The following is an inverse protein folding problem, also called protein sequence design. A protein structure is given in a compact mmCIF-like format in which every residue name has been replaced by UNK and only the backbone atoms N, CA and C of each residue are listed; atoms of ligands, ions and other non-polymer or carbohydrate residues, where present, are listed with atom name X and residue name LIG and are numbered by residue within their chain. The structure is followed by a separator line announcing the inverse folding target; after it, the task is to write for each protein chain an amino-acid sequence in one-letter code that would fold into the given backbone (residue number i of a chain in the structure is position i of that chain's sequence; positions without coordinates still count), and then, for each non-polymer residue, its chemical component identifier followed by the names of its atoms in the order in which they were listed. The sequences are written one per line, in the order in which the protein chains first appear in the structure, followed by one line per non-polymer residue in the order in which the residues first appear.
data_IF_596466730424
#
_entry.id   IF_596466730424
#
_cell.length_a   1.000
_cell.length_b   1.000
_cell.length_c   1.000
_cell.angle_alpha   90.00
_cell.angle_beta   90.00
_cell.angle_gamma   90.00
#
_symmetry.space_group_name_H-M   'P 1'
#
loop_
_entity.id
_entity.type
_entity.pdbx_description
1 polymer ?
#
# COMPACT_ATOMS: atom_id res chain seq x y z
N UNK A 1 -60.19 15.73 7.66
CA UNK A 1 -60.74 16.71 8.42
C UNK A 1 -59.54 17.73 8.35
N UNK A 2 -59.17 18.73 7.57
CA UNK A 2 -59.82 19.97 7.29
C UNK A 2 -59.96 20.56 8.02
N UNK A 3 -59.47 22.02 8.15
CA UNK A 3 -59.01 23.26 7.45
C UNK A 3 -58.57 24.02 8.12
N UNK A 4 -57.62 24.43 7.60
CA UNK A 4 -57.29 25.79 6.60
C UNK A 4 -58.14 27.57 7.61
N UNK A 5 -57.61 28.43 6.80
CA UNK A 5 -58.07 29.85 7.09
C UNK A 5 -57.50 30.28 8.61
N UNK A 6 -56.76 31.04 8.08
CA UNK A 6 -56.83 33.06 7.36
C UNK A 6 -56.88 33.74 8.11
N UNK A 7 -56.66 34.85 8.16
CA UNK A 7 -56.59 36.36 8.40
C UNK A 7 -56.00 37.54 8.46
N UNK A 8 -55.63 38.41 7.98
CA UNK A 8 -55.00 39.22 7.78
C UNK A 8 -55.58 40.91 8.41
N UNK A 9 -55.41 41.80 9.00
CA UNK A 9 -55.39 42.84 8.60
C UNK A 9 -54.40 43.91 9.28
N UNK A 10 -54.36 45.03 8.51
CA UNK A 10 -53.56 45.91 7.79
C UNK A 10 -53.70 47.16 8.41
N UNK A 11 -53.28 48.58 8.65
CA UNK A 11 -53.97 49.84 8.49
C UNK A 11 -53.34 50.38 9.74
N UNK A 12 -52.02 51.85 10.14
CA UNK A 12 -51.51 52.98 9.16
C UNK A 12 -52.42 54.11 9.78
N UNK A 13 -51.70 54.81 10.06
CA UNK A 13 -50.85 56.05 9.86
C UNK A 13 -51.09 56.88 11.23
N UNK A 14 -50.33 58.22 10.98
CA UNK A 14 -50.83 59.18 12.02
C UNK A 14 -49.15 59.90 12.40
N UNK A 15 -48.48 61.05 11.33
CA UNK A 15 -47.52 61.60 12.08
C UNK A 15 -48.21 63.14 12.17
N UNK A 16 -47.84 63.96 13.34
CA UNK A 16 -47.95 65.25 13.51
C UNK A 16 -46.33 65.96 14.07
N UNK A 17 -46.07 67.20 13.78
CA UNK A 17 -44.44 67.83 13.87
C UNK A 17 -45.24 69.37 15.23
N UNK A 18 -44.18 69.73 15.47
CA UNK A 18 -43.90 71.09 15.72
C UNK A 18 -42.97 70.96 17.18
N UNK A 19 -41.74 71.46 16.83
CA UNK A 19 -41.02 72.91 17.18
C UNK A 19 -40.90 73.68 18.35
N UNK A 20 -39.42 73.97 18.52
CA UNK A 20 -38.79 74.99 19.67
C UNK A 20 -37.76 74.64 19.77
N UNK A 21 -36.33 75.93 19.32
CA UNK A 21 -35.07 75.89 18.75
C UNK A 21 -34.75 76.62 20.37
N UNK A 22 -33.56 76.98 20.79
CA UNK A 22 -32.01 77.10 20.56
C UNK A 22 -30.99 76.76 21.60
N UNK A 23 -29.76 75.92 20.83
CA UNK A 23 -27.99 75.81 21.28
C UNK A 23 -27.53 76.54 22.64
N UNK A 24 -26.69 75.81 23.32
CA UNK A 24 -25.56 76.06 22.32
C UNK A 24 -24.12 74.87 21.93
N UNK A 25 -23.14 75.37 20.97
CA UNK A 25 -22.39 74.50 20.54
C UNK A 25 -20.91 74.56 21.04
N UNK A 26 -20.23 72.96 20.78
CA UNK A 26 -18.99 72.71 21.12
C UNK A 26 -18.65 72.03 20.21
N UNK A 27 -17.06 72.43 19.62
CA UNK A 27 -16.69 72.51 17.77
C UNK A 27 -16.29 71.47 17.45
N UNK A 28 -16.48 70.92 16.01
CA UNK A 28 -16.18 69.47 15.39
C UNK A 28 -14.27 70.06 15.42
N UNK A 29 -13.51 68.37 14.91
CA UNK A 29 -12.85 68.61 14.43
C UNK A 29 -12.75 67.52 12.98
N UNK A 30 -12.36 68.32 11.75
CA UNK A 30 -11.74 68.92 10.33
C UNK A 30 -12.16 67.16 10.10
N UNK A 31 -11.85 66.68 8.45
CA UNK A 31 -11.90 65.39 7.95
C UNK A 31 -9.85 65.35 7.55
N UNK A 32 -9.77 64.90 7.94
CA UNK A 32 -8.34 63.88 7.13
C UNK A 32 -8.45 63.16 6.11
N UNK A 33 -8.28 64.35 5.12
CA UNK A 33 -7.66 63.36 3.76
C UNK A 33 -8.14 61.47 3.52
N UNK A 34 -8.90 61.84 2.22
CA UNK A 34 -8.78 60.75 1.27
C UNK A 34 -7.45 60.04 1.17
N UNK A 35 -7.18 58.48 1.15
CA UNK A 35 -5.82 58.63 0.86
C UNK A 35 -5.75 57.72 -0.78
N UNK A 36 -4.86 58.28 -1.21
CA UNK A 36 -5.09 58.20 -2.73
C UNK A 36 -4.46 56.91 -3.01
N UNK A 37 -4.91 56.80 -4.47
CA UNK A 37 -4.74 55.00 -4.84
C UNK A 37 -3.08 55.13 -5.31
N UNK A 38 -2.28 54.22 -3.70
CA UNK A 38 -1.08 53.70 -4.23
C UNK A 38 -1.22 52.57 -5.39
N UNK A 39 -0.32 53.19 -6.22
CA UNK A 39 -0.07 51.75 -7.68
C UNK A 39 0.57 50.26 -6.46
N UNK A 40 0.91 50.35 -5.41
CA UNK A 40 1.48 49.67 -4.32
C UNK A 40 -0.28 48.48 -4.45
N UNK A 41 -1.11 48.98 -4.14
CA UNK A 41 -2.66 47.96 -4.24
C UNK A 41 -2.85 46.85 -5.69
N UNK A 42 -2.93 47.96 -6.70
CA UNK A 42 -2.65 47.38 -7.99
C UNK A 42 -1.56 46.38 -8.27
N UNK A 43 -0.86 46.24 -7.82
CA UNK A 43 0.73 45.55 -7.39
C UNK A 43 0.47 44.45 -6.48
N UNK A 44 -0.12 44.62 -5.16
CA UNK A 44 -0.22 43.38 -4.53
C UNK A 44 -1.54 42.98 -5.10
N UNK A 45 -2.69 42.96 -5.87
CA UNK A 45 -4.04 42.76 -5.96
C UNK A 45 -3.03 41.54 -7.36
N UNK A 46 -2.15 42.05 -7.86
CA UNK A 46 -1.75 41.55 -9.06
C UNK A 46 -1.00 40.24 -8.54
N UNK A 47 -0.29 40.60 -7.38
CA UNK A 47 0.66 39.52 -6.79
C UNK A 47 -0.22 38.52 -5.98
N UNK A 48 -1.11 39.04 -5.30
CA UNK A 48 -2.57 37.78 -4.73
C UNK A 48 -3.16 37.63 -6.02
N UNK A 49 -3.39 37.91 -7.57
CA UNK A 49 -4.05 36.92 -8.44
C UNK A 49 -2.60 36.44 -9.14
N UNK A 50 -1.44 36.45 -8.87
CA UNK A 50 -0.77 35.65 -9.17
C UNK A 50 -0.14 34.70 -7.84
N UNK A 51 -0.62 34.39 -6.95
CA UNK A 51 -0.55 33.54 -5.84
C UNK A 51 -1.81 32.94 -5.58
N UNK A 52 -3.26 33.14 -6.58
CA UNK A 52 -4.13 32.85 -6.72
C UNK A 52 -3.82 31.89 -7.97
N UNK A 53 -3.01 31.93 -8.69
CA UNK A 53 -2.50 31.13 -10.16
C UNK A 53 -2.51 29.62 -9.52
N UNK A 54 -3.82 28.95 -9.82
CA UNK A 54 -3.72 27.45 -10.39
C UNK A 54 -3.41 26.59 -9.03
N UNK A 55 -4.33 26.84 -8.16
CA UNK A 55 -4.49 25.72 -7.23
C UNK A 55 -5.15 24.81 -8.51
N UNK A 56 -4.89 23.94 -9.17
CA UNK A 56 -5.35 22.96 -10.59
C UNK A 56 -6.80 22.33 -9.23
N UNK A 57 -7.89 23.22 -9.74
CA UNK A 57 -9.38 22.21 -8.90
C UNK A 57 -9.40 20.74 -9.28
N UNK A 58 -8.36 20.32 -8.52
CA UNK A 58 -8.66 18.52 -8.81
C UNK A 58 -9.84 18.40 -8.19
N UNK A 59 -10.39 17.59 -8.70
CA UNK A 59 -11.79 16.99 -8.25
C UNK A 59 -11.68 16.11 -7.05
N UNK A 60 -12.52 16.59 -5.97
CA UNK A 60 -12.47 16.59 -4.95
C UNK A 60 -12.52 15.09 -4.32
N UNK A 61 -13.03 14.10 -5.16
CA UNK A 61 -12.89 12.43 -5.38
C UNK A 61 -11.27 12.33 -5.50
N UNK A 62 -10.39 12.91 -6.15
CA UNK A 62 -8.95 12.49 -6.75
C UNK A 62 -8.15 13.03 -5.42
N UNK A 63 -8.50 14.26 -5.19
CA UNK A 63 -7.70 14.81 -3.88
C UNK A 63 -6.88 13.66 -2.57
N UNK A 64 -7.31 12.60 -2.18
CA UNK A 64 -6.94 11.73 -1.31
C UNK A 64 -5.67 11.08 -2.72
N UNK A 65 -5.53 10.59 -3.67
CA UNK A 65 -5.61 9.95 -4.59
C UNK A 65 -3.86 10.75 -4.63
N UNK A 66 -4.10 12.11 -5.31
CA UNK A 66 -3.14 13.00 -5.73
C UNK A 66 -2.21 13.51 -4.56
N UNK A 67 -3.01 13.56 -3.06
CA UNK A 67 -2.42 14.17 -2.11
C UNK A 67 -1.46 12.71 -1.70
N UNK A 68 -1.84 11.77 -1.88
CA UNK A 68 -1.00 10.09 -1.24
C UNK A 68 0.79 10.50 -2.89
N UNK A 69 0.07 10.44 -3.82
CA UNK A 69 1.12 10.42 -5.07
C UNK A 69 2.19 11.94 -4.91
N UNK A 70 1.79 13.13 -4.44
CA UNK A 70 2.82 14.09 -4.23
C UNK A 70 3.34 13.88 -3.39
N UNK A 71 3.10 13.25 -1.92
CA UNK A 71 4.18 13.13 -0.86
C UNK A 71 5.26 12.67 -1.66
N UNK A 72 5.01 11.37 -2.43
CA UNK A 72 6.24 10.39 -2.98
C UNK A 72 6.78 11.45 -4.48
N UNK A 73 6.23 12.13 -5.19
CA UNK A 73 6.22 12.34 -6.61
C UNK A 73 5.34 14.09 -6.25
N UNK A 74 6.78 14.55 -5.89
CA UNK A 74 6.46 16.21 -5.60
C UNK A 74 6.19 16.97 -7.54
N UNK A 75 6.39 16.43 -8.37
CA UNK A 75 6.22 16.22 -9.54
C UNK A 75 5.55 15.70 -10.36
N UNK A 76 4.52 15.16 -10.14
CA UNK A 76 3.64 14.11 -10.60
C UNK A 76 2.54 14.87 -11.57
N UNK A 77 2.19 14.38 -12.63
CA UNK A 77 1.53 14.93 -13.80
C UNK A 77 0.15 14.78 -12.97
N UNK A 78 -0.05 15.70 -12.54
CA UNK A 78 -2.17 15.37 -11.69
C UNK A 78 -2.97 15.85 -13.26
N UNK A 79 -2.50 16.32 -14.02
CA UNK A 79 -3.50 16.51 -15.19
C UNK A 79 -3.49 15.52 -16.04
N UNK A 80 -2.58 14.78 -16.02
CA UNK A 80 -2.32 13.28 -16.88
C UNK A 80 -3.48 12.69 -15.85
N UNK A 81 -3.21 12.28 -14.82
CA UNK A 81 -4.35 11.58 -13.37
C UNK A 81 -5.88 12.05 -13.85
N UNK A 82 -6.13 13.19 -13.93
CA UNK A 82 -7.28 13.77 -13.94
C UNK A 82 -7.91 13.25 -15.33
N UNK A 83 -7.03 13.94 -16.54
CA UNK A 83 -7.49 13.02 -17.53
C UNK A 83 -7.44 11.56 -18.10
N UNK A 84 -7.10 10.60 -16.94
CA UNK A 84 -7.46 9.30 -17.00
C UNK A 84 -8.83 9.02 -16.05
N UNK A 85 -9.04 9.60 -15.32
CA UNK A 85 -10.40 9.21 -14.53
C UNK A 85 -11.24 10.06 -14.93
N UNK A 86 -11.46 11.05 -15.68
CA UNK A 86 -12.41 11.32 -16.81
C UNK A 86 -12.88 10.66 -17.37
N UNK A 87 -11.69 10.36 -18.22
CA UNK A 87 -12.25 9.26 -19.15
C UNK A 87 -12.65 8.07 -19.06
N UNK A 88 -12.12 7.26 -17.49
CA UNK A 88 -12.95 5.95 -16.66
C UNK A 88 -13.91 6.36 -16.69
N UNK A 89 -14.49 7.61 -15.87
CA UNK A 89 -15.87 7.86 -15.85
C UNK A 89 -16.67 7.88 -16.63
N UNK A 90 -15.88 8.32 -17.55
CA UNK A 90 -17.00 8.44 -18.76
C UNK A 90 -17.79 7.30 -19.57
N UNK A 91 -16.67 6.25 -19.97
CA UNK A 91 -16.77 4.65 -20.27
C UNK A 91 -17.14 3.99 -19.35
N UNK A 92 -17.04 4.08 -18.11
CA UNK A 92 -18.27 3.40 -17.45
C UNK A 92 -18.99 4.12 -17.27
N UNK A 93 -19.70 4.99 -17.33
CA UNK A 93 -21.14 5.86 -17.17
C UNK A 93 -22.27 5.00 -17.69
N UNK A 94 -22.96 4.62 -16.29
CA UNK A 94 -24.22 4.19 -16.29
C UNK A 94 -23.84 2.45 -15.93
N UNK A 95 -22.58 2.19 -15.79
CA UNK A 95 -22.00 0.83 -15.08
C UNK A 95 -22.20 0.55 -13.41
N UNK A 96 -22.70 -0.16 -13.21
CA UNK A 96 -22.85 -0.03 -11.56
C UNK A 96 -21.96 -1.23 -11.33
N UNK A 97 -21.43 -1.03 -10.14
CA UNK A 97 -20.90 -2.78 -9.13
C UNK A 97 -21.80 -3.45 -8.55
N UNK A 98 -21.83 -4.57 -8.26
CA UNK A 98 -22.79 -5.68 -7.70
C UNK A 98 -23.58 -5.10 -6.20
N UNK A 99 -22.43 -4.24 -5.45
CA UNK A 99 -22.84 -3.24 -4.46
C UNK A 99 -23.57 -2.33 -4.90
N UNK A 100 -24.28 -1.31 -6.09
CA UNK A 100 -24.79 -0.65 -6.83
C UNK A 100 -24.03 0.82 -6.64
N UNK A 101 -23.10 0.84 -6.10
CA UNK A 101 -22.24 2.02 -6.51
C UNK A 101 -21.74 1.97 -7.86
N UNK A 102 -21.27 3.43 -8.10
CA UNK A 102 -21.04 3.98 -9.65
C UNK A 102 -19.38 2.77 -10.12
N UNK A 103 -19.32 2.59 -11.06
CA UNK A 103 -17.81 1.44 -11.59
C UNK A 103 -16.71 1.82 -11.02
N UNK A 104 -16.34 3.22 -11.31
CA UNK A 104 -15.30 4.16 -11.25
C UNK A 104 -14.99 3.98 -10.02
N UNK A 105 -15.56 3.90 -8.65
CA UNK A 105 -15.28 3.41 -7.13
C UNK A 105 -14.02 2.14 -7.55
N UNK A 106 -14.02 1.36 -8.54
CA UNK A 106 -12.61 0.42 -8.76
C UNK A 106 -11.49 1.08 -9.12
N UNK A 107 -11.18 1.61 -10.04
CA UNK A 107 -9.95 1.96 -10.98
C UNK A 107 -9.66 3.06 -9.78
N UNK A 108 -10.13 3.54 -9.58
CA UNK A 108 -9.99 4.84 -8.61
C UNK A 108 -8.94 4.34 -7.12
N UNK A 109 -10.09 3.04 -6.26
CA UNK A 109 -9.68 2.03 -5.35
C UNK A 109 -8.38 1.76 -5.70
N UNK A 110 -7.91 1.21 -7.11
CA UNK A 110 -6.87 0.36 -6.90
C UNK A 110 -5.62 1.45 -7.35
N UNK A 111 -6.11 2.19 -7.89
CA UNK A 111 -5.03 3.36 -8.28
C UNK A 111 -4.45 4.08 -6.68
N UNK A 112 -5.27 3.84 -5.93
CA UNK A 112 -5.38 4.51 -4.57
C UNK A 112 -4.14 3.61 -3.89
N UNK A 113 -4.40 2.07 -4.24
CA UNK A 113 -3.40 1.03 -3.59
C UNK A 113 -2.16 1.28 -4.02
N UNK A 114 -2.07 1.14 -5.23
CA UNK A 114 -0.44 1.58 -6.09
C UNK A 114 0.16 3.13 -5.98
N UNK A 115 -0.65 4.12 -5.30
CA UNK A 115 -0.26 5.44 -5.29
C UNK A 115 0.54 4.91 -3.28
N UNK A 116 -0.32 3.92 -2.75
CA UNK A 116 0.20 3.94 -1.54
C UNK A 116 1.44 3.21 -1.41
N UNK A 117 1.39 2.34 -2.37
CA UNK A 117 2.85 1.05 -2.75
C UNK A 117 3.73 2.30 -2.90
N UNK A 118 3.32 3.40 -3.59
CA UNK A 118 4.44 4.41 -4.02
C UNK A 118 5.08 3.83 -5.64
N UNK A 119 3.83 3.84 -6.48
CA UNK A 119 4.26 3.77 -7.85
C UNK A 119 4.05 4.66 -8.83
N UNK A 120 4.69 5.04 -9.87
CA UNK A 120 5.01 6.07 -10.79
C UNK A 120 3.18 6.47 -11.42
N UNK A 121 3.25 7.58 -11.98
CA UNK A 121 2.37 7.89 -12.44
C UNK A 121 1.86 7.14 -13.46
N UNK A 122 2.44 6.84 -14.77
CA UNK A 122 1.98 5.90 -15.80
C UNK A 122 1.23 4.62 -15.30
N UNK A 123 1.44 4.37 -14.00
CA UNK A 123 0.75 2.67 -13.54
C UNK A 123 0.21 3.36 -12.87
N UNK A 124 -0.14 4.45 -12.55
CA UNK A 124 -1.50 4.69 -11.73
C UNK A 124 -2.69 5.47 -12.50
N UNK A 125 -2.03 5.60 -14.32
CA UNK A 125 -2.87 5.89 -15.01
C UNK A 125 -3.74 4.64 -15.55
N UNK A 126 -2.16 3.64 -16.15
CA UNK A 126 -2.87 2.19 -16.51
C UNK A 126 -3.88 1.50 -14.98
N UNK A 127 -3.92 2.10 -13.82
CA UNK A 127 -4.86 1.37 -13.24
C UNK A 127 -6.02 2.61 -13.25
N UNK A 128 -5.54 3.26 -13.61
CA UNK A 128 -7.29 3.84 -13.64
C UNK A 128 -7.77 3.46 -14.32
N UNK A 129 -7.68 2.90 -16.07
CA UNK A 129 -8.23 2.45 -17.26
C UNK A 129 -7.83 0.87 -17.41
N UNK A 130 -7.36 0.54 -16.62
CA UNK A 130 -7.09 -1.46 -16.77
C UNK A 130 -8.22 -1.88 -17.43
N UNK A 131 -9.78 -2.07 -16.65
CA UNK A 131 -10.98 -2.50 -17.25
C UNK A 131 -11.44 -1.65 -18.15
N UNK A 132 -11.01 -0.71 -18.93
CA UNK A 132 -12.09 0.01 -20.10
C UNK A 132 -12.09 -0.36 -21.21
N UNK A 133 -11.13 -0.99 -21.83
CA UNK A 133 -10.51 -1.93 -22.28
C UNK A 133 -11.45 -3.31 -22.83
N UNK A 134 -11.76 -3.92 -21.32
CA UNK A 134 -12.74 -5.14 -21.68
C UNK A 134 -14.12 -4.85 -21.68
N UNK A 135 -14.46 -3.86 -20.76
CA UNK A 135 -15.53 -3.74 -20.29
C UNK A 135 -16.60 -2.12 -21.05
N UNK A 136 -16.30 -1.71 -21.63
CA UNK A 136 -16.55 -0.27 -22.59
C UNK A 136 -16.23 -0.11 -23.87
N UNK A 137 -15.37 -0.96 -24.81
CA UNK A 137 -15.82 -0.82 -25.86
C UNK A 137 -14.40 -0.32 -26.48
N UNK A 138 -13.65 0.69 -25.54
CA UNK A 138 -12.59 1.24 -25.85
C UNK A 138 -11.09 0.42 -26.77
N UNK A 139 -10.74 1.12 -27.63
CA UNK A 139 -10.04 0.25 -28.22
C UNK A 139 -8.43 0.41 -27.63
N UNK A 140 -7.59 -0.69 -27.48
CA UNK A 140 -6.16 -0.32 -27.24
C UNK A 140 -5.56 1.08 -27.73
N UNK A 141 -5.99 0.73 -29.27
CA UNK A 141 -5.31 1.86 -30.10
C UNK A 141 -5.79 3.37 -30.04
N UNK A 142 -7.03 3.47 -29.21
CA UNK A 142 -7.49 4.93 -28.80
C UNK A 142 -6.78 4.94 -27.79
N UNK A 143 -6.69 4.25 -26.51
CA UNK A 143 -5.82 4.43 -25.14
C UNK A 143 -4.12 4.69 -26.01
N UNK A 144 -3.79 3.79 -26.86
CA UNK A 144 -2.50 4.30 -27.21
C UNK A 144 -2.05 5.69 -27.65
N UNK A 145 -3.45 6.45 -28.44
CA UNK A 145 -3.31 7.69 -29.19
C UNK A 145 -3.42 8.65 -27.92
N UNK A 146 -4.28 8.46 -26.76
CA UNK A 146 -4.72 9.69 -25.45
C UNK A 146 -3.73 9.32 -24.73
N UNK A 147 -3.07 8.23 -24.08
CA UNK A 147 -2.40 8.14 -22.81
C UNK A 147 -0.54 7.56 -23.56
N UNK A 148 -0.34 7.35 -24.26
CA UNK A 148 0.88 6.88 -25.42
C UNK A 148 0.53 5.02 -25.22
N UNK A 149 2.40 4.75 -25.46
CA UNK A 149 2.22 3.51 -25.83
C UNK A 149 2.45 2.53 -24.61
N UNK A 150 3.24 2.93 -23.53
CA UNK A 150 3.57 2.76 -22.51
C UNK A 150 2.44 2.19 -21.72
N UNK A 151 1.39 3.25 -21.21
CA UNK A 151 -0.19 3.13 -20.64
C UNK A 151 -0.86 1.92 -21.46
N UNK A 152 -0.41 1.96 -22.64
CA UNK A 152 -1.27 0.49 -23.92
C UNK A 152 -1.11 -0.25 -23.74
N UNK A 153 0.59 -0.67 -23.61
CA UNK A 153 1.17 -1.83 -22.79
C UNK A 153 0.97 -2.62 -22.16
N UNK A 154 0.73 -1.45 -20.99
CA UNK A 154 0.69 -2.02 -19.23
C UNK A 154 -1.13 -2.39 -19.29
N UNK A 155 -1.87 -1.87 -19.76
CA UNK A 155 -3.56 -1.93 -20.12
C UNK A 155 -3.81 -3.53 -20.51
N UNK A 156 -3.13 -3.49 -21.55
CA UNK A 156 -3.00 -5.14 -22.65
C UNK A 156 -2.55 -6.22 -21.89
N UNK A 157 -1.22 -6.05 -20.88
CA UNK A 157 -0.96 -6.61 -20.31
C UNK A 157 -1.73 -7.46 -19.29
N UNK A 158 -2.49 -6.39 -18.31
CA UNK A 158 -3.34 -6.80 -17.29
C UNK A 158 -4.88 -7.73 -17.90
N UNK A 159 -5.31 -6.80 -18.77
CA UNK A 159 -6.57 -7.48 -20.12
C UNK A 159 -6.08 -9.03 -19.91
N UNK A 160 -4.79 -9.06 -20.48
CA UNK A 160 -4.62 -10.70 -21.32
C UNK A 160 -4.35 -11.35 -20.34
N UNK A 161 -4.33 -10.52 -18.50
CA UNK A 161 -4.01 -12.03 -18.00
C UNK A 161 -5.61 -12.31 -17.02
N UNK A 162 -6.40 -11.57 -17.31
CA UNK A 162 -8.02 -11.89 -16.76
C UNK A 162 -8.48 -13.04 -17.85
N UNK A 163 -8.48 -13.31 -18.97
CA UNK A 163 -8.66 -13.73 -20.29
C UNK A 163 -8.51 -14.94 -20.39
N UNK A 164 -7.69 -15.21 -19.82
CA UNK A 164 -6.50 -16.66 -19.59
C UNK A 164 -7.32 -17.80 -18.21
N UNK A 165 -7.56 -17.35 -17.44
CA UNK A 165 -8.10 -17.63 -16.23
C UNK A 165 -9.08 -18.38 -16.20
N UNK A 166 -9.61 -18.76 -17.32
CA UNK A 166 -10.89 -19.47 -18.11
C UNK A 166 -10.21 -21.25 -18.48
N UNK A 167 -9.90 -22.07 -17.52
CA UNK A 167 -9.93 -23.79 -18.58
C UNK A 167 -9.27 -24.37 -17.03
N UNK A 168 -9.71 -25.71 -17.12
CA UNK A 168 -9.10 -26.75 -16.18
C UNK A 168 -8.43 -27.21 -16.38
N UNK A 169 -7.70 -27.18 -18.01
CA UNK A 169 -6.37 -28.11 -18.31
C UNK A 169 -5.86 -27.03 -19.06
N UNK A 170 -6.03 -25.54 -18.55
CA UNK A 170 -5.29 -24.44 -19.20
C UNK A 170 -4.75 -23.60 -18.20
N UNK A 171 -4.68 -23.77 -16.54
CA UNK A 171 -3.94 -23.48 -15.89
C UNK A 171 -2.23 -23.48 -15.99
N UNK A 172 -1.48 -24.20 -16.33
CA UNK A 172 -0.76 -23.89 -16.56
C UNK A 172 -0.06 -23.31 -17.60
N UNK A 173 -0.73 -23.41 -18.82
CA UNK A 173 -0.62 -22.33 -20.16
C UNK A 173 -0.93 -21.00 -19.45
N UNK A 174 -2.11 -20.87 -18.86
CA UNK A 174 -2.48 -19.68 -18.30
C UNK A 174 -1.47 -19.08 -16.99
N UNK A 175 -0.54 -19.82 -16.80
CA UNK A 175 0.07 -19.40 -15.82
C UNK A 175 1.43 -18.59 -16.89
N UNK A 176 1.41 -19.68 -17.69
CA UNK A 176 2.84 -19.33 -18.64
C UNK A 176 2.38 -17.74 -19.32
N UNK A 177 1.72 -18.22 -19.76
CA UNK A 177 1.37 -16.61 -20.76
C UNK A 177 0.99 -15.44 -19.80
N UNK A 178 0.82 -15.44 -18.48
CA UNK A 178 1.12 -14.64 -17.15
C UNK A 178 2.25 -14.23 -16.88
N UNK A 179 3.43 -15.35 -16.64
CA UNK A 179 4.56 -14.96 -16.67
C UNK A 179 5.51 -14.45 -17.83
N UNK A 180 5.22 -14.92 -18.80
CA UNK A 180 5.27 -14.13 -20.18
C UNK A 180 5.33 -12.90 -20.06
N UNK A 181 3.95 -12.25 -19.81
CA UNK A 181 3.53 -11.10 -19.60
C UNK A 181 4.34 -9.87 -18.76
N UNK A 182 4.32 -11.14 -17.28
CA UNK A 182 5.16 -10.56 -16.38
C UNK A 182 6.67 -10.12 -16.74
N UNK A 183 7.28 -10.79 -17.52
CA UNK A 183 8.77 -10.87 -17.77
C UNK A 183 9.67 -9.48 -18.93
N UNK A 184 8.26 -9.11 -18.84
CA UNK A 184 8.20 -8.30 -20.08
C UNK A 184 8.25 -6.49 -19.22
N UNK A 185 7.02 -6.59 -18.49
CA UNK A 185 6.91 -5.36 -17.24
C UNK A 185 6.67 -5.86 -16.05
N UNK A 186 6.96 -5.47 -14.78
CA UNK A 186 6.41 -6.16 -13.79
C UNK A 186 5.25 -5.08 -13.02
N UNK A 187 5.24 -4.25 -13.73
CA UNK A 187 4.27 -3.19 -13.31
C UNK A 187 3.04 -4.18 -13.71
N UNK A 188 2.75 -4.37 -14.88
CA UNK A 188 1.27 -5.11 -15.07
C UNK A 188 1.32 -6.16 -13.48
N UNK A 189 1.70 -6.85 -13.15
CA UNK A 189 1.40 -7.86 -11.89
C UNK A 189 1.15 -6.84 -11.04
N UNK A 190 1.76 -6.17 -10.31
CA UNK A 190 1.67 -5.40 -9.04
C UNK A 190 0.06 -4.41 -9.79
N UNK A 191 -0.22 -3.67 -10.73
CA UNK A 191 -1.29 -3.56 -10.92
C UNK A 191 -2.47 -4.98 -10.73
N UNK A 192 -2.50 -5.85 -11.01
CA UNK A 192 -3.33 -7.18 -11.20
C UNK A 192 -3.70 -7.43 -9.52
N UNK A 193 -2.49 -7.58 -8.84
CA UNK A 193 -2.30 -7.95 -7.82
C UNK A 193 -3.20 -7.17 -6.69
N UNK A 194 -3.01 -5.36 -7.06
CA UNK A 194 -3.56 -4.58 -6.59
C UNK A 194 -4.88 -4.69 -7.19
N UNK A 195 -5.76 -4.97 -8.02
CA UNK A 195 -6.86 -4.92 -8.60
C UNK A 195 -7.82 -6.83 -7.92
N UNK A 196 -6.52 -7.66 -7.40
CA UNK A 196 -7.58 -8.22 -6.96
C UNK A 196 -7.82 -8.30 -5.61
N UNK A 197 -6.55 -7.54 -4.95
CA UNK A 197 -6.54 -6.92 -3.44
C UNK A 197 -7.95 -6.15 -3.38
N UNK A 198 -8.40 -5.04 -4.14
CA UNK A 198 -9.46 -4.70 -3.61
C UNK A 198 -10.99 -5.58 -3.94
N UNK A 199 -10.56 -6.23 -5.02
CA UNK A 199 -11.56 -6.84 -5.34
C UNK A 199 -12.04 -8.34 -4.01
N UNK A 200 -11.11 -8.89 -3.16
CA UNK A 200 -11.24 -9.62 -1.98
C UNK A 200 -11.82 -8.82 -1.15
N UNK A 201 -11.48 -7.09 -1.04
CA UNK A 201 -11.85 -6.66 0.42
C UNK A 201 -13.72 -6.07 0.18
N UNK A 202 -13.65 -6.29 -1.01
CA UNK A 202 -15.62 -6.12 -1.83
C UNK A 202 -16.08 -7.60 -2.23
N UNK A 203 -15.69 -8.69 -1.94
CA UNK A 203 -16.45 -9.97 -2.14
C UNK A 203 -17.78 -10.29 -1.24
N UNK A 204 -17.87 -9.48 -0.66
CA UNK A 204 -19.11 -9.52 0.46
C UNK A 204 -20.43 -9.49 -0.56
N UNK A 205 -20.47 -9.11 -1.93
CA UNK A 205 -21.67 -8.94 -2.74
C UNK A 205 -21.74 -10.13 -3.81
N UNK A 206 -20.81 -10.55 -3.89
CA UNK A 206 -20.54 -12.15 -4.43
C UNK A 206 -21.53 -13.25 -4.22
N UNK A 207 -21.68 -14.06 -4.91
CA UNK A 207 -22.51 -15.86 -4.40
C UNK A 207 -21.30 -16.10 -4.02
N UNK A 208 -21.64 -17.52 -2.86
CA UNK A 208 -20.63 -17.99 -2.16
C UNK A 208 -20.21 -18.67 -2.92
N UNK A 209 -19.99 -19.63 -3.70
CA UNK A 209 -19.35 -20.30 -5.14
C UNK A 209 -18.40 -18.98 -5.35
N UNK A 210 -18.75 -18.40 -6.02
CA UNK A 210 -17.95 -17.56 -6.77
C UNK A 210 -16.58 -16.82 -5.32
N UNK A 211 -17.07 -16.56 -4.36
CA UNK A 211 -15.90 -16.02 -3.23
C UNK A 211 -15.19 -17.21 -3.07
N UNK A 212 -15.72 -18.22 -2.66
CA UNK A 212 -14.56 -19.55 -2.21
C UNK A 212 -13.81 -19.71 -3.87
N UNK A 213 -14.41 -19.94 -5.08
CA UNK A 213 -13.37 -19.91 -5.85
C UNK A 213 -12.43 -18.72 -6.45
N UNK A 214 -12.21 -17.41 -6.21
CA UNK A 214 -11.77 -16.40 -6.27
C UNK A 214 -11.09 -16.58 -5.29
N UNK A 215 -11.44 -16.48 -3.81
CA UNK A 215 -10.48 -16.44 -2.42
C UNK A 215 -9.31 -17.95 -3.07
N UNK A 216 -9.47 -18.94 -3.38
CA UNK A 216 -8.39 -20.17 -3.58
C UNK A 216 -7.57 -19.80 -4.73
N UNK A 217 -8.22 -19.17 -5.74
CA UNK A 217 -7.24 -18.80 -6.61
C UNK A 217 -6.32 -17.93 -6.05
N UNK A 218 -6.84 -16.82 -4.99
CA UNK A 218 -6.11 -15.78 -4.71
C UNK A 218 -5.03 -16.54 -3.58
N UNK A 219 -5.07 -17.56 -3.12
CA UNK A 219 -4.49 -18.08 -2.04
C UNK A 219 -3.45 -19.09 -2.65
N UNK A 220 -3.83 -19.55 -3.60
CA UNK A 220 -2.69 -20.75 -4.33
C UNK A 220 -1.96 -20.12 -5.64
N UNK A 221 -2.48 -18.49 -6.07
CA UNK A 221 -1.53 -18.23 -7.17
C UNK A 221 -1.32 -16.62 -6.62
N UNK A 222 -2.22 -15.70 -6.25
CA UNK A 222 -2.02 -14.16 -6.29
C UNK A 222 -1.27 -13.71 -4.95
N UNK A 223 -1.37 -14.62 -4.01
CA UNK A 223 -0.59 -14.29 -2.82
C UNK A 223 0.95 -15.01 -2.95
N UNK A 224 0.86 -16.56 -3.33
CA UNK A 224 2.43 -16.51 -3.62
C UNK A 224 3.34 -15.93 -4.64
N UNK A 225 2.73 -15.59 -5.80
CA UNK A 225 3.25 -14.05 -7.06
C UNK A 225 3.55 -12.48 -5.73
N UNK A 226 2.36 -11.96 -4.98
CA UNK A 226 2.91 -11.09 -4.09
C UNK A 226 3.97 -10.97 -3.23
N UNK A 227 4.27 -12.43 -2.88
CA UNK A 227 5.14 -12.68 -2.10
C UNK A 227 6.68 -13.20 -2.97
N UNK A 228 6.51 -13.31 -3.85
CA UNK A 228 7.91 -13.26 -4.75
C UNK A 228 8.23 -11.76 -5.40
N UNK A 229 7.07 -11.02 -5.27
CA UNK A 229 7.28 -9.72 -5.34
C UNK A 229 7.92 -8.29 -4.60
N UNK A 230 7.59 -9.40 -3.32
CA UNK A 230 8.04 -8.67 -1.64
C UNK A 230 7.33 -7.95 -1.60
N UNK A 231 5.84 -8.26 -1.75
CA UNK A 231 5.04 -7.09 -1.64
C UNK A 231 3.84 -8.15 0.06
N UNK A 232 4.72 -7.41 0.88
CA UNK A 232 4.68 -8.81 2.06
C UNK A 232 3.26 -8.38 2.88
N UNK A 233 2.87 -6.70 2.96
CA UNK A 233 1.94 -6.26 3.72
C UNK A 233 0.41 -6.76 2.32
N UNK A 234 0.79 -7.13 1.16
CA UNK A 234 -0.51 -7.17 0.28
C UNK A 234 -1.11 -8.81 0.55
N UNK A 235 0.04 -9.44 0.56
CA UNK A 235 0.44 -11.14 0.78
C UNK A 235 -0.30 -11.01 1.93
N UNK A 236 0.02 -10.60 2.97
CA UNK A 236 -0.87 -11.21 4.10
C UNK A 236 -2.06 -11.14 4.22
N UNK A 237 -2.47 -9.84 3.69
CA UNK A 237 -3.61 -9.12 3.81
C UNK A 237 -4.89 -10.43 2.46
N UNK A 238 -4.43 -10.66 1.58
CA UNK A 238 -5.11 -11.57 0.80
C UNK A 238 -5.14 -12.73 0.84
N UNK A 239 -3.85 -13.21 2.04
CA UNK A 239 -4.14 -14.65 2.41
C UNK A 239 -5.40 -14.58 4.01
N UNK A 240 -5.67 -13.28 4.25
CA UNK A 240 -6.24 -13.40 5.76
C UNK A 240 -8.08 -13.66 5.19
N UNK A 241 -8.36 -12.68 4.10
CA UNK A 241 -8.79 -12.56 3.31
C UNK A 241 -9.77 -13.73 3.00
N UNK A 242 -8.90 -14.32 1.98
CA UNK A 242 -9.09 -15.78 1.42
C UNK A 242 -9.28 -16.95 2.45
N UNK A 243 -8.74 -16.78 3.88
CA UNK A 243 -8.96 -18.01 4.65
C UNK A 243 -9.83 -17.34 5.53
N UNK A 244 -10.34 -16.50 5.82
CA UNK A 244 -11.87 -15.71 6.02
C UNK A 244 -13.39 -16.45 5.35
N UNK A 245 -12.64 -16.07 3.87
CA UNK A 245 -13.70 -16.80 3.22
C UNK A 245 -13.93 -18.71 3.02
N UNK A 246 -12.39 -19.08 3.34
CA UNK A 246 -12.82 -20.20 2.74
C UNK A 246 -12.66 -21.38 4.08
N UNK A 247 -12.86 -20.85 4.95
CA UNK A 247 -12.77 -21.17 6.46
C UNK A 247 -13.03 -20.88 7.47
N UNK A 248 -14.13 -19.95 7.31
CA UNK A 248 -14.70 -18.83 8.42
C UNK A 248 -15.02 -19.38 9.79
N UNK A 249 -15.04 -20.82 10.33
CA UNK A 249 -15.34 -21.24 11.25
C UNK A 249 -14.31 -21.36 12.17
N UNK A 250 -13.14 -21.74 11.54
CA UNK A 250 -11.50 -21.84 11.94
C UNK A 250 -10.93 -20.33 12.21
N UNK A 251 -11.24 -19.25 10.73
CA UNK A 251 -11.09 -17.68 11.47
C UNK A 251 -11.67 -17.48 12.48
N UNK A 252 -12.76 -17.86 12.66
CA UNK A 252 -13.80 -16.95 14.10
C UNK A 252 -13.03 -17.46 15.21
N UNK A 253 -12.57 -19.00 15.17
CA UNK A 253 -11.99 -19.32 16.45
C UNK A 253 -10.64 -19.19 16.46
N UNK A 254 -9.84 -18.94 15.94
CA UNK A 254 -8.31 -18.31 15.82
C UNK A 254 -8.38 -16.21 16.62
N UNK A 255 -9.56 -15.82 15.58
CA UNK A 255 -9.92 -14.54 16.28
C UNK A 255 -10.37 -14.45 17.41
N UNK A 256 -11.14 -15.04 17.70
CA UNK A 256 -11.55 -15.44 19.60
C UNK A 256 -10.41 -15.55 20.19
N UNK A 257 -10.02 -16.57 20.03
CA UNK A 257 -8.28 -17.53 20.80
C UNK A 257 -7.47 -16.05 20.99
N UNK A 258 -7.17 -15.14 19.87
CA UNK A 258 -6.06 -14.53 19.95
C UNK A 258 -6.76 -12.97 20.95
N UNK A 259 -8.41 -12.74 20.70
CA UNK A 259 -8.69 -11.66 21.31
C UNK A 259 -8.72 -12.02 22.67
N UNK A 260 -9.18 -12.91 23.14
CA UNK A 260 -9.12 -13.71 24.52
C UNK A 260 -7.48 -13.57 25.34
N UNK A 261 -6.55 -13.50 25.07
CA UNK A 261 -5.16 -13.09 24.96
C UNK A 261 -4.75 -11.80 24.72
N UNK A 262 -5.13 -10.72 23.90
CA UNK A 262 -4.78 -9.42 23.96
C UNK A 262 -4.74 -8.57 25.21
N UNK A 263 -5.53 -9.01 26.30
CA UNK A 263 -4.84 -7.85 27.48
C UNK A 263 -3.70 -8.42 27.96
N UNK A 264 -3.23 -9.69 28.61
CA UNK A 264 -2.07 -10.06 29.17
C UNK A 264 -0.99 -10.14 27.98
N UNK A 265 -1.31 -10.21 26.67
CA UNK A 265 -0.09 -9.70 26.04
C UNK A 265 0.66 -8.47 25.38
N UNK A 266 -0.47 -7.31 25.66
CA UNK A 266 -0.36 -6.46 25.28
C UNK A 266 0.03 -5.57 26.47
N UNK A 267 0.03 -6.11 27.80
CA UNK A 267 1.01 -5.82 28.95
C UNK A 267 2.03 -6.36 28.93
N UNK A 268 2.55 -7.21 28.46
CA UNK A 268 4.03 -8.28 28.20
C UNK A 268 4.57 -7.29 26.94
N UNK A 269 4.08 -7.07 26.37
CA UNK A 269 4.29 -5.92 24.63
C UNK A 269 4.74 -4.56 25.39
N UNK A 270 4.66 -3.97 26.18
CA UNK A 270 4.49 -2.74 26.77
C UNK A 270 5.55 -2.79 27.82
N UNK A 271 6.04 -3.80 28.65
CA UNK A 271 6.88 -4.11 29.12
C UNK A 271 8.54 -4.25 28.44
N UNK A 272 7.75 -5.45 27.47
CA UNK A 272 9.58 -5.33 26.87
C UNK A 272 9.71 -4.14 25.61
N UNK A 273 8.86 -3.70 25.61
CA UNK A 273 9.30 -2.38 24.51
C UNK A 273 9.98 -1.44 25.61
N UNK A 274 9.15 -1.03 26.61
CA UNK A 274 10.01 -0.19 27.77
C UNK A 274 11.41 -0.73 28.33
N UNK A 275 11.76 -1.62 27.86
CA UNK A 275 13.22 -2.59 28.62
C UNK A 275 13.93 -2.08 27.34
N UNK A 276 13.50 -2.62 26.50
CA UNK A 276 14.67 -2.55 24.75
C UNK A 276 14.65 -0.91 24.78
N UNK A 277 13.65 -0.33 24.77
CA UNK A 277 13.79 1.21 24.66
C UNK A 277 14.96 1.83 25.74
N UNK A 278 14.32 1.70 26.73
CA UNK A 278 15.56 2.12 27.96
C UNK A 278 17.13 2.04 27.80
N UNK A 279 17.19 0.66 27.44
CA UNK A 279 18.68 -0.10 26.98
C UNK A 279 18.86 0.28 25.79
N UNK A 280 18.26 0.71 24.72
CA UNK A 280 18.85 1.07 23.64
C UNK A 280 19.37 2.47 23.76
N UNK A 281 18.03 3.62 24.78
CA UNK A 281 18.66 4.79 25.02
C UNK A 281 19.83 4.85 26.10
N UNK A 282 20.09 3.87 26.61
CA UNK A 282 21.60 3.99 27.92
C UNK A 282 22.24 3.76 26.62
N UNK A 283 22.52 3.17 25.65
CA UNK A 283 23.30 2.53 24.52
C UNK A 283 23.96 3.77 23.52
N UNK A 284 22.92 5.13 23.55
CA UNK A 284 22.52 6.32 22.78
C UNK A 284 22.31 5.73 21.22
N UNK A 285 21.46 4.78 20.78
CA UNK A 285 21.22 4.07 19.62
C UNK A 285 19.96 4.71 19.49
N UNK A 286 19.44 5.56 18.60
CA UNK A 286 18.26 5.82 18.17
C UNK A 286 17.29 4.77 17.07
N UNK A 287 16.35 4.48 17.51
CA UNK A 287 15.53 3.71 17.00
C UNK A 287 14.08 3.71 17.44
N UNK A 288 13.28 3.10 16.23
CA UNK A 288 12.17 3.29 16.76
C UNK A 288 11.50 1.50 17.11
N UNK A 289 10.97 1.34 18.12
CA UNK A 289 10.43 -0.22 18.58
C UNK A 289 9.07 -0.59 18.05
N UNK A 290 8.56 -1.45 17.87
CA UNK A 290 7.36 -1.53 17.60
C UNK A 290 6.97 -2.79 18.02
N UNK A 291 5.18 -3.38 18.10
CA UNK A 291 5.23 -4.39 18.36
C UNK A 291 4.33 -4.95 16.84
N UNK A 292 5.09 -6.41 16.42
CA UNK A 292 4.49 -7.01 15.34
C UNK A 292 3.16 -8.28 15.52
N UNK A 293 2.15 -7.22 15.09
CA UNK A 293 0.98 -8.78 15.19
C UNK A 293 1.25 -9.81 14.22
N UNK A 294 0.78 -10.96 14.09
CA UNK A 294 0.96 -11.89 13.68
C UNK A 294 -0.45 -12.14 12.54
N UNK A 295 -0.29 -12.55 11.40
CA UNK A 295 -1.54 -12.32 10.67
C UNK A 295 -2.08 -14.16 10.97
N UNK A 296 -3.19 -14.13 10.69
CA UNK A 296 -4.45 -15.28 11.02
C UNK A 296 -3.91 -16.55 10.54
N UNK A 297 -3.74 -16.33 8.84
CA UNK A 297 -3.69 -17.47 8.39
C UNK A 297 -2.09 -17.55 8.32
N UNK A 298 -1.23 -16.91 9.02
CA UNK A 298 0.27 -17.84 9.37
C UNK A 298 -0.09 -18.28 10.68
N UNK A 299 -1.07 -18.43 11.95
CA UNK A 299 -1.47 -19.05 12.95
C UNK A 299 -2.23 -20.23 12.50
N UNK A 300 -3.11 -20.10 11.45
CA UNK A 300 -3.47 -21.54 11.43
C UNK A 300 -2.85 -22.40 10.68
N UNK A 301 -1.72 -22.20 9.90
CA UNK A 301 -0.70 -22.88 8.95
C UNK A 301 0.56 -23.52 10.26
N UNK A 302 0.77 -22.31 11.44
CA UNK A 302 1.89 -22.97 12.15
C UNK A 302 0.94 -24.25 13.06
N UNK A 303 -0.67 -23.89 13.26
CA UNK A 303 -1.23 -25.00 14.08
C UNK A 303 -1.04 -26.04 13.65
N UNK A 304 -2.02 -25.77 12.00
CA UNK A 304 -1.88 -27.44 10.97
C UNK A 304 -0.65 -28.12 11.29
N UNK A 305 0.41 -27.83 10.85
CA UNK A 305 1.67 -28.17 10.27
C UNK A 305 2.55 -28.53 11.71
N UNK A 306 2.61 -28.23 13.02
CA UNK A 306 3.06 -28.45 13.83
C UNK A 306 2.18 -29.31 14.69
N UNK A 307 0.65 -29.20 14.59
CA UNK A 307 -0.15 -30.27 15.39
C UNK A 307 0.06 -30.15 17.19
N UNK A 308 0.31 -28.43 17.05
CA UNK A 308 0.58 -28.15 18.36
C UNK A 308 -0.77 -27.38 18.93
N UNK A 309 -1.14 -27.28 20.33
CA UNK A 309 -2.18 -26.78 20.72
C UNK A 309 -2.20 -25.25 20.98
N UNK A 310 -2.78 -24.61 20.71
CA UNK A 310 -3.23 -22.78 20.99
C UNK A 310 -2.17 -22.57 21.75
N UNK A 311 -2.20 -22.83 22.90
CA UNK A 311 -1.63 -22.50 24.48
C UNK A 311 0.01 -23.20 24.20
N UNK A 312 0.49 -23.48 23.43
CA UNK A 312 2.04 -23.31 23.17
C UNK A 312 2.43 -22.52 22.19
N UNK A 313 1.67 -21.80 21.40
CA UNK A 313 1.83 -20.53 20.74
C UNK A 313 2.44 -19.33 21.93
N UNK A 314 3.41 -19.74 22.46
CA UNK A 314 3.91 -18.40 22.73
C UNK A 314 4.26 -17.42 21.92
N UNK A 315 4.37 -17.89 20.73
CA UNK A 315 5.12 -17.07 19.86
C UNK A 315 4.05 -16.27 18.85
N UNK A 316 2.70 -15.73 19.24
CA UNK A 316 1.94 -14.46 19.39
C UNK A 316 2.65 -13.30 18.78
N UNK A 317 3.43 -13.08 19.54
CA UNK A 317 4.08 -11.17 19.24
C UNK A 317 5.77 -11.48 18.85
N UNK A 318 5.68 -11.05 18.07
CA UNK A 318 7.19 -10.06 17.60
C UNK A 318 7.48 -9.04 17.48
N UNK A 319 8.92 -8.72 17.96
CA UNK A 319 9.08 -7.33 18.05
C UNK A 319 10.07 -7.37 16.90
N UNK A 320 9.44 -5.67 16.40
CA UNK A 320 10.11 -4.82 14.94
C UNK A 320 10.99 -3.65 15.47
N UNK A 321 12.36 -3.47 15.49
CA UNK A 321 13.50 -2.83 15.92
C UNK A 321 13.50 -1.69 14.76
N UNK A 322 13.18 -0.66 14.17
CA UNK A 322 13.57 0.22 13.06
C UNK A 322 14.65 0.92 13.56
N UNK A 323 16.42 0.98 12.71
CA UNK A 323 17.07 2.18 12.52
C UNK A 323 17.16 2.56 11.52
N UNK A 324 17.94 3.61 11.38
CA UNK A 324 18.14 5.03 10.60
C UNK A 324 19.47 3.97 9.23
N UNK A 325 20.42 3.77 10.49
CA UNK A 325 21.53 2.73 9.37
C UNK A 325 21.63 1.35 9.96
N UNK A 326 22.38 0.71 8.78
CA UNK A 326 22.86 -1.09 9.40
C UNK A 326 23.73 -1.54 10.23
N UNK A 327 24.94 -0.32 10.58
CA UNK A 327 25.51 -0.45 11.84
C UNK A 327 24.20 -0.08 13.44
N UNK A 328 23.84 0.67 13.21
CA UNK A 328 22.78 0.40 14.36
C UNK A 328 21.61 -0.57 14.61
N UNK A 329 21.29 -1.43 13.13
CA UNK A 329 20.60 -2.69 13.66
C UNK A 329 21.38 -3.70 14.14
N UNK A 330 22.59 -3.62 13.76
CA UNK A 330 24.45 -4.99 14.86
C UNK A 330 24.26 -4.53 16.16
N UNK A 331 24.04 -3.36 16.08
CA UNK A 331 24.07 -2.70 17.81
C UNK A 331 23.06 -3.02 18.30
N UNK A 332 21.87 -2.34 17.65
CA UNK A 332 20.93 -3.27 18.23
C UNK A 332 20.73 -4.64 18.82
N UNK A 333 21.15 -5.74 17.68
CA UNK A 333 21.14 -7.13 18.05
C UNK A 333 22.08 -7.18 19.26
N UNK A 334 23.30 -7.04 19.85
CA UNK A 334 23.87 -6.44 20.76
C UNK A 334 23.10 -5.97 21.85
N UNK A 335 22.71 -4.94 22.09
CA UNK A 335 21.86 -4.62 22.91
C UNK A 335 20.91 -5.92 23.27
N UNK A 336 19.80 -6.68 22.66
CA UNK A 336 18.79 -6.88 22.60
C UNK A 336 19.60 -8.48 23.32
N UNK A 337 20.40 -8.71 22.62
CA UNK A 337 21.39 -10.09 23.23
C UNK A 337 22.37 -10.00 25.18
N UNK A 338 22.36 -8.56 25.36
CA UNK A 338 22.32 -8.18 26.61
C UNK A 338 21.33 -7.79 27.39
N UNK A 339 20.43 -8.01 27.38
CA UNK A 339 19.13 -8.17 27.86
C UNK A 339 18.59 -9.58 28.30
N UNK A 340 18.67 -10.61 27.15
CA UNK A 340 18.04 -11.79 27.01
C UNK A 340 18.75 -12.52 26.56
N UNK A 341 19.03 -13.76 26.76
CA UNK A 341 19.49 -14.90 26.21
C UNK A 341 19.59 -15.11 25.50
N UNK A 342 19.98 -15.29 23.99
CA UNK A 342 19.74 -15.53 22.45
C UNK A 342 19.52 -17.53 22.23
N UNK A 343 18.71 -17.84 21.73
CA UNK A 343 18.58 -19.27 21.69
C UNK A 343 19.74 -19.54 20.22
N UNK A 344 20.01 -20.53 20.55
CA UNK A 344 21.40 -21.43 19.50
C UNK A 344 21.11 -21.69 18.11
N UNK A 345 21.08 -20.73 17.36
CA UNK A 345 20.22 -21.92 15.57
C UNK A 345 19.52 -20.80 15.35
N UNK A 346 18.88 -19.48 16.02
CA UNK A 346 17.72 -19.34 15.81
C UNK A 346 18.07 -17.73 15.45
N UNK A 347 19.67 -17.39 15.26
CA UNK A 347 19.82 -16.12 14.35
C UNK A 347 20.12 -16.14 12.96
N UNK A 348 19.76 -15.25 12.45
CA UNK A 348 19.53 -14.69 10.58
C UNK A 348 19.97 -13.75 10.52
N UNK A 349 20.81 -13.51 9.28
CA UNK A 349 21.79 -12.63 9.08
C UNK A 349 20.78 -12.22 7.72
N UNK A 350 19.87 -11.66 7.02
CA UNK A 350 19.22 -11.30 6.18
C UNK A 350 20.35 -9.88 5.36
N UNK A 351 20.60 -9.53 6.41
CA UNK A 351 21.24 -7.97 5.63
C UNK A 351 22.92 -8.71 5.10
N UNK A 352 23.39 -9.73 5.43
CA UNK A 352 24.48 -10.52 5.09
C UNK A 352 24.19 -11.23 3.84
N UNK A 353 23.08 -11.82 3.75
CA UNK A 353 22.61 -12.70 2.86
C UNK A 353 21.26 -12.73 2.65
N UNK A 354 20.76 -11.69 2.12
CA UNK A 354 19.32 -11.11 1.43
C UNK A 354 18.87 -12.37 0.79
N UNK A 355 17.34 -12.66 1.47
CA UNK A 355 16.27 -13.61 0.77
C UNK A 355 15.81 -13.28 -0.17
N UNK A 356 15.63 -14.26 -1.41
CA UNK A 356 15.02 -13.51 -2.36
C UNK A 356 15.32 -12.74 -3.29
N UNK A 357 16.86 -11.77 -2.71
CA UNK A 357 17.36 -11.14 -3.43
C UNK A 357 17.13 -9.44 -3.37
N UNK A 358 16.02 -9.57 -2.01
CA UNK A 358 15.75 -7.68 -1.83
C UNK A 358 15.42 -7.96 -0.57
N UNK A 359 14.74 -9.00 0.46
CA UNK A 359 14.45 -9.10 1.78
C UNK A 359 15.74 -9.30 2.43
N UNK A 360 15.78 -7.68 3.77
CA UNK A 360 17.02 -7.37 4.19
C UNK A 360 16.53 -7.19 5.78
N UNK A 361 16.85 -8.42 6.80
CA UNK A 361 16.54 -7.54 8.10
C UNK A 361 17.80 -8.99 8.98
N UNK A 362 17.70 -8.77 10.49
CA UNK A 362 18.31 -9.30 11.24
C UNK A 362 17.47 -10.05 11.91
N UNK A 363 17.39 -11.53 11.84
CA UNK A 363 16.11 -12.19 12.57
C UNK A 363 16.78 -12.87 14.26
N UNK A 364 16.15 -12.40 15.28
CA UNK A 364 16.70 -13.18 16.38
C UNK A 364 15.45 -14.06 17.20
N UNK A 365 15.75 -15.09 17.92
CA UNK A 365 14.54 -15.39 19.16
C UNK A 365 15.63 -15.15 20.30
N UNK A 366 15.08 -14.89 21.30
CA UNK A 366 15.41 -14.62 22.51
C UNK A 366 14.52 -14.84 23.36
N UNK A 367 15.07 -15.71 24.97
CA UNK A 367 14.22 -16.30 26.18
C UNK A 367 13.79 -14.92 26.72
N UNK A 368 12.86 -14.40 26.49
CA UNK A 368 12.44 -13.07 27.22
C UNK A 368 11.94 -12.79 28.61
N UNK A 369 11.55 -12.41 29.63
CA UNK A 369 11.56 -12.07 30.59
C UNK A 369 10.46 -13.10 31.63
N UNK A 370 9.42 -13.79 30.55
CA UNK A 370 8.97 -14.63 31.59
C UNK A 370 9.19 -15.88 30.43
N UNK A 371 10.20 -16.19 30.19
CA UNK A 371 10.66 -17.23 30.37
C UNK A 371 10.24 -17.81 28.72
N UNK A 372 9.53 -17.30 28.20
CA UNK A 372 8.96 -17.33 26.96
C UNK A 372 9.67 -16.85 25.83
N UNK A 373 9.92 -17.85 24.53
CA UNK A 373 10.51 -17.00 23.28
C UNK A 373 10.06 -15.92 22.79
N UNK A 374 11.01 -14.92 22.39
CA UNK A 374 10.41 -13.75 21.58
C UNK A 374 11.10 -13.75 20.49
N UNK A 375 10.59 -13.41 19.27
CA UNK A 375 10.86 -13.22 17.92
C UNK A 375 11.31 -11.73 17.94
N UNK A 376 12.29 -11.41 17.24
CA UNK A 376 13.04 -10.28 17.26
C UNK A 376 13.62 -9.47 15.86
N UNK A 377 13.02 -8.69 15.01
CA UNK A 377 13.40 -8.15 13.89
C UNK A 377 13.60 -7.01 13.76
N UNK A 378 14.94 -6.66 13.54
CA UNK A 378 15.93 -6.09 13.23
C UNK A 378 16.08 -5.45 11.67
N UNK A 379 15.47 -4.12 11.70
CA UNK A 379 16.22 -3.60 10.17
C UNK A 379 16.20 -2.05 10.25
N UNK A 380 16.75 -1.31 8.72
CA UNK A 380 16.18 -0.24 8.75
C UNK A 380 14.67 0.58 8.21
N UNK A 381 14.69 1.80 8.48
CA UNK A 381 13.47 2.49 7.84
C UNK A 381 13.28 2.10 6.53
N UNK A 382 14.79 2.03 5.62
CA UNK A 382 14.45 1.58 4.34
C UNK A 382 14.42 0.52 4.10
N UNK A 383 15.31 -0.53 4.64
CA UNK A 383 14.38 -2.00 4.51
C UNK A 383 13.35 -2.49 5.32
N UNK A 384 12.93 -1.82 6.14
CA UNK A 384 11.09 -2.18 6.09
C UNK A 384 10.47 -1.66 5.24
N UNK A 385 10.33 -0.32 4.39
CA UNK A 385 9.93 -0.07 3.40
C UNK A 385 10.06 -0.84 1.90
N UNK A 386 11.41 -1.49 1.88
CA UNK A 386 11.19 -2.62 0.64
C UNK A 386 10.63 -3.88 1.38
N UNK A 387 10.79 -4.02 2.48
CA UNK A 387 10.20 -5.61 2.39
C UNK A 387 8.80 -5.34 2.80
N UNK A 388 7.98 -4.28 3.11
CA UNK A 388 6.51 -4.18 3.07
C UNK A 388 6.37 -3.77 1.82
N UNK A 389 6.34 -3.48 1.23
CA UNK A 389 6.47 -2.76 -0.58
C UNK A 389 7.10 -3.46 -1.67
N UNK A 390 7.96 -4.20 -1.66
CA UNK A 390 8.73 -5.02 -2.13
C UNK A 390 9.27 -3.84 -2.98
N UNK A 391 9.29 -4.94 -4.61
CA UNK A 391 9.63 -3.66 -5.99
C UNK A 391 8.65 -2.42 -6.34
N UNK A 392 8.09 -2.17 -5.49
CA UNK A 392 7.17 -0.93 -5.59
C UNK A 392 7.99 0.05 -4.97
N UNK A 393 9.02 -0.17 -3.84
CA UNK A 393 9.59 0.72 -3.06
C UNK A 393 10.74 1.08 -3.87
N UNK A 394 11.35 -0.10 -4.97
CA UNK A 394 12.65 0.39 -5.69
C UNK A 394 12.00 1.59 -7.00
N UNK A 395 11.06 1.68 -7.34
CA UNK A 395 10.52 2.58 -8.44
C UNK A 395 10.53 3.67 -7.96
N UNK A 396 10.11 3.81 -6.92
CA UNK A 396 10.24 5.46 -6.15
C UNK A 396 12.04 6.23 -5.92
N UNK A 397 13.26 4.99 -5.51
CA UNK A 397 14.19 4.86 -5.31
C UNK A 397 14.59 6.06 -7.24
N UNK A 398 14.33 5.19 -8.12
CA UNK A 398 14.74 5.59 -9.52
C UNK A 398 14.58 7.30 -10.03
N UNK A 399 13.12 7.09 -9.73
CA UNK A 399 12.41 8.50 -10.21
C UNK A 399 12.70 9.68 -9.04
N UNK A 400 13.26 9.42 -8.22
CA UNK A 400 13.75 11.02 -7.03
C UNK A 400 15.36 11.32 -7.26
N UNK A 401 15.79 9.92 -7.95
CA UNK A 401 17.21 10.41 -8.82
C UNK A 401 17.18 11.34 -10.24
N UNK A 402 15.83 11.50 -11.16
CA UNK A 402 15.89 12.22 -12.09
C UNK A 402 16.74 11.77 -13.28
N UNK A 403 16.11 11.98 -14.60
CA UNK A 403 16.54 11.27 -16.10
C UNK A 403 17.45 12.81 -16.04
N UNK A 404 18.68 13.05 -15.05
CA UNK A 404 18.82 14.19 -15.57
C UNK A 404 20.36 14.22 -15.18
N UNK A 405 21.31 14.34 -16.29
CA UNK A 405 22.89 14.84 -16.40
C UNK A 405 23.87 13.77 -15.28
N UNK A 406 24.97 13.13 -15.52
CA UNK A 406 26.43 12.67 -15.44
C UNK A 406 26.95 11.63 -14.80
N UNK A 407 27.40 10.95 -15.42
CA UNK A 407 28.07 9.64 -14.47
C UNK A 407 28.20 9.94 -12.98
N UNK A 408 27.59 9.87 -12.30
CA UNK A 408 28.34 9.54 -10.72
C UNK A 408 28.08 8.07 -10.79
N UNK A 409 28.84 7.32 -10.88
CA UNK A 409 28.20 5.68 -10.14
C UNK A 409 28.50 5.39 -8.76
N UNK A 410 27.28 5.41 -8.73
CA UNK A 410 26.75 4.64 -7.16
C UNK A 410 27.13 3.59 -7.40
N UNK A 411 27.80 2.44 -7.34
CA UNK A 411 27.64 1.12 -7.29
C UNK A 411 26.36 0.13 -6.79
N UNK A 412 26.26 1.23 -5.69
CA UNK A 412 24.93 0.05 -5.38
C UNK A 412 23.81 0.48 -6.10
N UNK A 413 23.21 1.37 -7.05
CA UNK A 413 21.90 0.92 -7.66
C UNK A 413 21.83 0.14 -8.93
N UNK A 414 22.88 0.19 -9.25
CA UNK A 414 23.09 -0.88 -10.45
C UNK A 414 23.35 -2.26 -10.35
N UNK A 415 23.38 -2.63 -8.65
CA UNK A 415 23.72 -3.76 -8.10
C UNK A 415 22.15 -4.31 -7.80
N UNK A 416 21.43 -3.42 -7.14
CA UNK A 416 19.95 -3.44 -7.08
C UNK A 416 18.73 -3.56 -8.06
N UNK A 417 19.37 -2.96 -9.13
CA UNK A 417 18.64 -3.27 -10.70
C UNK A 417 18.63 -5.24 -11.07
N UNK A 418 20.48 -5.41 -11.35
CA UNK A 418 20.51 -6.40 -10.91
C UNK A 418 20.42 -8.05 -10.16
N UNK A 419 19.72 -7.37 -8.90
CA UNK A 419 19.24 -8.42 -7.81
C UNK A 419 17.81 -9.05 -8.03
N UNK A 420 17.05 -7.86 -8.46
CA UNK A 420 15.93 -8.01 -9.27
C UNK A 420 15.30 -8.72 -10.54
N UNK A 421 16.33 -8.36 -11.61
CA UNK A 421 16.61 -8.89 -12.64
C UNK A 421 17.22 -10.40 -12.77
N UNK A 422 17.79 -10.70 -12.12
CA UNK A 422 18.46 -12.18 -11.36
C UNK A 422 16.95 -12.87 -11.27
N UNK A 423 16.19 -12.65 -10.47
CA UNK A 423 15.42 -13.07 -9.70
C UNK A 423 14.18 -13.02 -10.97
N UNK A 424 14.31 -12.37 -11.93
CA UNK A 424 13.63 -12.62 -13.38
C UNK A 424 14.10 -13.52 -14.43
N UNK A 425 15.59 -13.50 -13.90
CA UNK A 425 16.07 -14.17 -14.82
C UNK A 425 15.94 -15.91 -14.66
N UNK A 426 15.95 -16.13 -12.98
CA UNK A 426 15.56 -17.36 -12.69
C UNK A 426 13.78 -17.62 -12.76
N UNK A 427 13.30 -16.61 -12.76
CA UNK A 427 11.62 -17.34 -13.26
C UNK A 427 11.55 -17.46 -14.74
N UNK A 428 12.48 -16.70 -15.37
CA UNK A 428 12.57 -17.67 -16.76
C UNK A 428 12.90 -18.33 -16.91
N UNK A 429 13.80 -19.06 -16.28
CA UNK A 429 14.62 -20.17 -16.43
C UNK A 429 14.03 -21.16 -15.69
N UNK A 430 13.22 -21.24 -14.86
CA UNK A 430 12.13 -21.95 -14.01
C UNK A 430 11.10 -22.11 -15.03
N UNK A 431 10.60 -21.20 -15.40
CA UNK A 431 9.46 -20.85 -16.34
C UNK A 431 9.38 -22.15 -17.62
N UNK A 432 10.66 -22.74 -18.06
CA UNK A 432 10.87 -23.48 -18.80
C UNK A 432 9.48 -24.91 -19.03
N UNK A 433 9.63 -25.22 -17.81
CA UNK A 433 8.44 -26.18 -17.42
C UNK A 433 7.20 -25.75 -16.31
N UNK A 434 6.24 -25.58 -16.99
CA UNK A 434 5.32 -24.80 -16.22
C UNK A 434 4.91 -25.79 -15.01
N UNK A 435 4.62 -27.26 -15.05
CA UNK A 435 4.11 -28.43 -14.27
C UNK A 435 5.36 -28.37 -12.98
N UNK A 436 6.72 -28.12 -13.07
CA UNK A 436 7.84 -28.03 -12.37
C UNK A 436 7.69 -26.84 -11.21
N UNK A 437 7.33 -25.78 -12.04
CA UNK A 437 7.42 -24.13 -11.74
C UNK A 437 5.98 -24.70 -10.38
N UNK A 438 4.64 -25.14 -10.65
CA UNK A 438 3.70 -24.80 -10.15
C UNK A 438 3.72 -25.72 -8.69
N UNK A 439 4.54 -27.37 -9.21
CA UNK A 439 5.02 -27.62 -8.15
C UNK A 439 5.88 -26.97 -7.30
N UNK A 440 7.24 -25.84 -7.48
CA UNK A 440 8.54 -25.52 -7.03
C UNK A 440 7.49 -24.11 -6.09
N UNK A 441 6.21 -23.52 -6.83
CA UNK A 441 6.06 -22.32 -5.99
C UNK A 441 4.77 -22.72 -4.67
N UNK A 442 3.99 -24.00 -5.21
CA UNK A 442 3.90 -25.38 -3.84
C UNK A 442 4.73 -25.50 -3.11
N UNK A 443 5.90 -25.87 -3.52
CA UNK A 443 7.05 -25.90 -2.35
C UNK A 443 7.87 -25.97 -1.39
N UNK A 444 8.04 -24.38 -2.19
CA UNK A 444 8.70 -23.24 -1.66
C UNK A 444 7.78 -22.53 -0.08
N UNK A 445 6.31 -22.86 -0.49
CA UNK A 445 4.98 -22.33 0.71
C UNK A 445 5.26 -23.59 1.80
N UNK A 446 6.02 -24.48 1.88
CA UNK A 446 6.05 -25.72 2.61
C UNK A 446 7.27 -26.50 2.98
N UNK A 447 8.68 -25.63 2.25
CA UNK A 447 9.50 -26.67 2.78
C UNK A 447 10.83 -25.55 3.41
N UNK A 448 11.25 -26.21 4.85
CA UNK A 448 12.35 -25.11 4.98
C UNK A 448 13.51 -25.64 3.99
N UNK A 449 13.92 -24.74 3.68
CA UNK A 449 15.29 -24.30 3.08
C UNK A 449 17.03 -25.23 3.40
N UNK A 450 17.25 -26.28 3.04
CA UNK A 450 18.53 -26.95 3.47
C UNK A 450 19.58 -26.49 2.46
N UNK A 451 20.22 -25.49 2.88
CA UNK A 451 21.57 -24.97 2.43
C UNK A 451 22.92 -26.59 2.64
N UNK A 452 23.03 -26.89 1.09
CA UNK A 452 24.14 -27.85 1.55
C UNK A 452 25.27 -27.45 0.75
N UNK A 453 26.10 -27.62 1.42
CA UNK A 453 27.76 -26.66 1.63
C UNK A 453 28.31 -27.88 0.53
N UNK A 454 28.93 -27.44 -0.51
CA UNK A 454 29.84 -28.49 -0.97
C UNK A 454 31.71 -28.19 -0.55
N UNK A 455 32.76 -29.10 0.13
CA UNK A 455 33.58 -28.25 0.07
C UNK A 455 34.13 -27.92 -0.80
N UNK A 456 33.58 -27.42 -2.24
CA UNK A 456 34.27 -26.42 -2.69
C UNK A 456 33.73 -25.24 -2.93
N UNK A 457 32.63 -24.55 -1.88
CA UNK A 457 32.07 -23.55 -1.72
C UNK A 457 30.65 -23.33 -2.29
N UNK A 458 30.66 -24.22 -3.04
CA UNK A 458 29.38 -24.36 -3.88
C UNK A 458 28.54 -24.52 -2.87
N UNK A 459 26.73 -23.90 -3.04
CA UNK A 459 25.48 -23.95 -2.18
C UNK A 459 24.63 -24.62 -2.89
#
# INVERSE_FOLDING_TARGET
MADEVETSSSLNRGGVSSNGVPEPQLPMPEPVGAPSSSASRRVRARLARRMTTTRSQVRPVLEPLVTLHREIYPKADVALLEHAYDVADQRHQGQKRKSGDPYITHPLAVATILADLGMDTTTLVAALLHDTVEDTGYTLEELEKDFGSEVGHLVDGVTKLDKVALGSAAEAETIRKMIIAMARDPRVLVIKVADRLHNMRTMRFLPPEKQARKARETLEVIAPLAHRLGMATVKWELEDLSFAILHPKRYEEIVRLVADRAPSRDTYLARVRADINNALGAARITATVEGRPKHYWSIYQKMIVKGRDFDDIHDLVGIRILCDEVRDCYAAVGVVHSLWQPMAGRFKDYIAQPRYGVYQSLHTTVIGPEGKPLEVQIRTHDMHRTAEFGIAAHWRYKESRGKGKGPRKSDTAEIDDMAWMRQLLDWQREAADPGEFLESLRYDLAVQEIFVFTPKGDV
#
